data_IF_560042878115
#
_entry.id   IF_560042878115
#
_cell.length_a   1.000
_cell.length_b   1.000
_cell.length_c   1.000
_cell.angle_alpha   90.00
_cell.angle_beta   90.00
_cell.angle_gamma   90.00
#
_symmetry.space_group_name_H-M   'P 1'
#
loop_
_entity.id
_entity.type
_entity.pdbx_description
1 polymer ?
#
# COMPACT_ATOMS: atom_id res chain seq x y z
N UNK A 1 -0.66 -11.37 -7.91
CA UNK A 1 -0.42 -10.75 -6.29
C UNK A 1 1.49 -11.17 -6.37
N UNK A 2 1.53 -12.03 -6.73
CA UNK A 2 3.30 -12.01 -6.80
C UNK A 2 4.23 -10.61 -7.15
N UNK A 3 3.52 -10.20 -8.21
CA UNK A 3 4.43 -9.14 -8.42
C UNK A 3 4.23 -7.72 -7.16
N UNK A 4 3.32 -7.47 -6.86
CA UNK A 4 2.70 -6.86 -5.36
C UNK A 4 3.63 -7.31 -4.23
N UNK A 5 3.78 -8.89 -4.29
CA UNK A 5 4.56 -9.32 -2.79
C UNK A 5 6.20 -9.37 -3.31
N UNK A 6 6.55 -9.05 -4.46
CA UNK A 6 8.25 -9.09 -4.95
C UNK A 6 8.61 -10.89 -4.97
N UNK A 7 7.56 -11.52 -5.48
CA UNK A 7 7.88 -12.29 -5.59
C UNK A 7 8.43 -13.06 -7.36
N UNK A 8 9.59 -12.87 -7.36
CA UNK A 8 9.99 -13.58 -8.96
C UNK A 8 9.99 -14.94 -9.52
N UNK A 9 10.04 -15.65 -8.63
CA UNK A 9 9.39 -17.46 -8.97
C UNK A 9 8.66 -17.91 -8.26
N UNK A 10 7.82 -18.57 -8.78
CA UNK A 10 6.57 -19.34 -8.59
C UNK A 10 7.35 -20.86 -7.24
N UNK A 11 6.05 -20.33 -6.06
CA UNK A 11 6.84 -21.14 -5.01
C UNK A 11 5.17 -21.91 -4.11
N UNK A 12 5.39 -22.78 -4.22
CA UNK A 12 4.10 -23.68 -3.05
C UNK A 12 3.46 -22.99 -2.21
N UNK A 13 4.34 -22.26 -1.05
CA UNK A 13 4.67 -21.56 -0.09
C UNK A 13 3.99 -19.97 -0.59
N UNK A 14 3.94 -19.61 -1.50
CA UNK A 14 3.87 -17.91 -1.71
C UNK A 14 2.22 -17.48 -1.35
N UNK A 15 1.07 -18.95 -1.93
CA UNK A 15 0.08 -18.50 -1.00
C UNK A 15 -0.55 -18.19 0.52
N UNK A 16 0.39 -19.07 1.17
CA UNK A 16 0.54 -19.14 2.66
C UNK A 16 1.18 -18.15 3.30
N UNK A 17 2.19 -17.25 2.69
CA UNK A 17 2.37 -15.85 3.06
C UNK A 17 1.37 -14.91 2.46
N UNK A 18 0.88 -14.75 1.36
CA UNK A 18 -0.17 -14.16 0.75
C UNK A 18 -1.53 -13.77 1.90
N UNK A 19 -1.72 -15.02 2.12
CA UNK A 19 -2.93 -15.42 3.79
C UNK A 19 -2.95 -14.86 4.81
N UNK A 20 -1.83 -15.29 5.80
CA UNK A 20 -0.86 -14.41 6.77
C UNK A 20 -0.47 -13.19 6.44
N UNK A 21 -0.99 -12.45 5.59
CA UNK A 21 -0.31 -11.26 5.42
C UNK A 21 -1.70 -10.76 5.41
N UNK A 22 -2.69 -10.95 4.69
CA UNK A 22 -4.31 -10.46 5.05
C UNK A 22 -4.98 -10.60 6.01
N UNK A 23 -4.70 -11.97 7.00
CA UNK A 23 -5.26 -12.07 8.28
C UNK A 23 -4.93 -10.83 8.82
N UNK A 24 -3.49 -10.71 9.06
CA UNK A 24 -2.82 -9.89 9.73
C UNK A 24 -3.51 -8.52 9.92
N UNK A 25 -3.27 -7.80 8.38
CA UNK A 25 -3.91 -6.81 7.72
C UNK A 25 -4.93 -6.62 8.09
N UNK A 26 -6.20 -8.02 8.11
CA UNK A 26 -7.73 -7.76 8.31
C UNK A 26 -7.98 -7.53 9.74
N UNK A 27 -7.02 -8.00 10.63
CA UNK A 27 -6.99 -8.50 12.25
C UNK A 27 -6.45 -6.52 12.81
N UNK A 28 -5.99 -5.78 12.04
CA UNK A 28 -5.13 -4.59 12.29
C UNK A 28 -5.88 -3.43 11.71
N UNK A 29 -6.70 -3.93 10.61
CA UNK A 29 -7.20 -2.69 9.64
C UNK A 29 -6.13 -2.04 9.29
N UNK A 30 -5.11 -2.67 9.02
CA UNK A 30 -4.06 -2.36 8.36
C UNK A 30 -4.37 -1.25 6.63
N UNK A 31 -3.76 -0.21 6.36
CA UNK A 31 -4.15 0.22 4.73
C UNK A 31 -3.85 -0.64 3.56
N UNK A 32 -4.43 -1.19 3.04
CA UNK A 32 -3.87 -1.99 1.70
C UNK A 32 -2.76 -1.20 0.85
N UNK A 33 -3.35 -0.26 0.37
CA UNK A 33 -2.39 0.37 -0.54
C UNK A 33 -0.95 0.82 0.36
N UNK A 34 -1.23 1.34 1.73
CA UNK A 34 0.21 2.14 2.28
C UNK A 34 0.99 0.54 2.48
N UNK A 35 0.18 -0.45 3.14
CA UNK A 35 0.83 -2.08 3.26
C UNK A 35 1.68 -2.15 1.67
N UNK A 36 0.96 -2.62 0.72
CA UNK A 36 2.24 -3.12 -0.24
C UNK A 36 2.86 -1.47 -0.74
N UNK A 37 2.38 -0.80 -0.50
CA UNK A 37 3.53 0.52 -0.64
C UNK A 37 4.59 0.73 0.05
N UNK A 38 5.23 0.50 1.11
CA UNK A 38 5.71 0.25 2.41
C UNK A 38 6.40 -1.07 2.41
N UNK A 39 5.71 -2.48 1.70
CA UNK A 39 6.63 -3.41 1.49
C UNK A 39 7.79 -3.39 0.39
N UNK A 40 7.13 -2.81 -0.69
CA UNK A 40 8.11 -2.30 -1.30
C UNK A 40 9.64 -1.67 -1.10
N UNK A 41 9.91 -1.32 0.02
CA UNK A 41 11.20 -0.68 0.45
C UNK A 41 12.32 -2.23 1.23
N UNK A 42 10.98 -3.22 1.49
CA UNK A 42 11.84 -4.35 1.82
C UNK A 42 13.77 -4.77 0.98
N UNK A 43 14.47 -4.79 2.05
CA UNK A 43 16.32 -5.10 1.87
C UNK A 43 15.91 -6.57 2.42
N UNK A 44 16.38 -7.71 1.60
CA UNK A 44 15.87 -9.27 1.91
C UNK A 44 16.64 -9.52 3.18
N UNK A 45 17.75 -9.50 3.30
CA UNK A 45 18.79 -9.40 4.57
C UNK A 45 18.38 -8.44 5.48
N UNK A 46 17.58 -7.72 5.76
CA UNK A 46 17.33 -6.60 6.57
C UNK A 46 16.00 -6.67 7.38
N UNK A 47 16.00 -6.85 8.60
CA UNK A 47 14.76 -7.05 9.57
C UNK A 47 13.99 -5.60 9.67
N UNK A 48 14.93 -4.36 8.94
CA UNK A 48 14.00 -2.59 9.66
C UNK A 48 13.48 -2.89 8.25
N UNK A 49 12.06 -2.56 9.02
CA UNK A 49 10.59 -2.08 7.80
C UNK A 49 10.19 -1.51 8.35
N UNK A 50 9.65 0.26 7.91
CA UNK A 50 8.89 0.81 7.79
C UNK A 50 7.37 0.68 8.10
N UNK A 51 6.68 -0.20 7.50
CA UNK A 51 5.73 -1.78 7.97
C UNK A 51 5.59 -1.73 9.36
N UNK A 52 6.92 -1.96 10.14
CA UNK A 52 6.67 -2.77 11.28
C UNK A 52 5.93 -1.60 12.93
N UNK A 53 5.85 -0.87 12.61
CA UNK A 53 5.04 0.53 13.34
C UNK A 53 3.56 0.57 12.67
N UNK A 54 3.34 0.20 11.75
CA UNK A 54 2.06 0.14 11.01
C UNK A 54 1.53 -0.73 11.94
N UNK A 55 2.15 -1.85 12.43
CA UNK A 55 1.39 -2.97 12.75
C UNK A 55 1.34 -2.70 14.73
N UNK A 56 -0.04 -2.93 15.51
CA UNK A 56 -0.09 -3.14 17.11
C UNK A 56 0.73 -4.23 17.05
N UNK A 57 0.06 -5.48 16.68
CA UNK A 57 1.35 -6.90 16.95
C UNK A 57 2.54 -7.42 16.20
N UNK A 58 3.37 -6.66 16.70
CA UNK A 58 4.76 -5.99 15.65
C UNK A 58 5.15 -7.66 15.84
N UNK A 59 5.68 -8.14 17.06
CA UNK A 59 5.85 -9.91 17.38
C UNK A 59 5.38 -10.18 15.82
N UNK A 60 3.71 -10.63 15.73
CA UNK A 60 3.03 -11.65 14.71
C UNK A 60 4.35 -10.75 13.37
N UNK A 61 4.17 -9.67 12.90
CA UNK A 61 4.66 -9.41 11.86
C UNK A 61 6.06 -9.42 11.86
N UNK A 62 7.10 -9.06 13.07
CA UNK A 62 7.80 -9.68 12.61
C UNK A 62 8.13 -11.09 12.04
N UNK A 63 7.46 -12.18 13.19
CA UNK A 63 7.97 -13.64 12.32
C UNK A 63 7.00 -14.08 10.76
N UNK A 64 6.36 -13.07 10.63
CA UNK A 64 5.92 -13.01 8.86
C UNK A 64 6.66 -12.51 8.10
N UNK A 65 7.73 -11.34 8.37
CA UNK A 65 8.36 -10.76 7.58
C UNK A 65 9.61 -11.68 7.82
N UNK A 66 10.21 -12.33 8.56
CA UNK A 66 11.41 -12.97 8.54
C UNK A 66 10.97 -14.08 7.46
N UNK A 67 9.87 -14.52 7.51
CA UNK A 67 9.73 -15.94 6.84
C UNK A 67 9.60 -15.20 5.06
N UNK A 68 9.09 -14.69 4.85
CA UNK A 68 8.63 -13.75 3.89
C UNK A 68 9.82 -13.37 3.23
N UNK A 69 10.78 -12.46 3.95
CA UNK A 69 12.46 -12.16 3.76
C UNK A 69 13.19 -13.89 3.12
N UNK A 70 13.06 -14.72 4.22
CA UNK A 70 13.89 -15.85 3.92
C UNK A 70 13.28 -16.71 2.37
N UNK A 71 11.58 -16.22 1.82
CA UNK A 71 10.77 -16.95 0.61
C UNK A 71 11.66 -15.73 -0.71
N UNK A 72 11.94 -14.50 -0.28
CA UNK A 72 12.90 -13.63 -1.07
C UNK A 72 13.68 -14.01 -1.80
N UNK A 73 14.49 -14.38 -0.44
CA UNK A 73 16.41 -14.53 -0.58
C UNK A 73 16.14 -16.12 -2.03
N UNK A 74 15.23 -16.88 -2.04
CA UNK A 74 14.93 -17.92 -2.81
C UNK A 74 15.20 -17.68 -4.26
N UNK A 75 14.49 -16.23 -4.47
CA UNK A 75 14.45 -15.87 -5.86
C UNK A 75 15.65 -15.26 -6.73
N UNK A 76 16.89 -15.39 -6.20
CA UNK A 76 18.45 -14.49 -6.37
C UNK A 76 18.06 -13.82 -7.19
N UNK A 77 17.30 -12.70 -6.58
CA UNK A 77 17.30 -11.49 -7.14
C UNK A 77 17.75 -10.25 -6.57
N UNK A 78 17.97 -9.02 -7.01
CA UNK A 78 19.11 -7.82 -6.46
C UNK A 78 17.74 -7.19 -5.49
N UNK A 79 17.84 -6.82 -4.60
CA UNK A 79 16.81 -5.88 -3.91
C UNK A 79 16.58 -4.60 -4.36
N UNK A 80 17.20 -4.27 -5.40
CA UNK A 80 17.22 -2.72 -6.34
C UNK A 80 16.19 -3.70 -7.63
N UNK A 81 16.34 -4.77 -7.77
CA UNK A 81 15.47 -5.48 -9.05
C UNK A 81 13.92 -5.48 -8.42
N UNK A 82 13.60 -5.98 -7.19
CA UNK A 82 12.83 -6.10 -6.77
C UNK A 82 11.77 -5.17 -6.49
N UNK A 83 12.70 -4.03 -5.54
CA UNK A 83 11.92 -2.75 -5.39
C UNK A 83 11.25 -2.23 -6.35
N UNK A 84 11.98 -2.03 -7.65
CA UNK A 84 11.63 -1.02 -8.78
C UNK A 84 10.65 -2.11 -9.56
N UNK A 85 10.40 -3.34 -9.53
CA UNK A 85 9.25 -4.10 -10.06
C UNK A 85 8.05 -3.89 -8.80
N UNK A 86 8.37 -4.15 -7.92
CA UNK A 86 7.21 -3.88 -6.68
C UNK A 86 6.62 -2.23 -6.77
N UNK A 87 7.35 -1.40 -6.83
CA UNK A 87 6.96 0.13 -6.93
C UNK A 87 6.38 0.38 -8.04
N UNK A 88 6.49 -0.24 -9.55
CA UNK A 88 5.70 -0.38 -10.67
C UNK A 88 4.50 -0.71 -10.46
N UNK A 89 3.90 -1.53 -9.40
CA UNK A 89 2.61 -2.39 -9.76
C UNK A 89 1.77 -1.97 -7.79
N UNK A 90 2.42 -1.27 -6.83
CA UNK A 90 2.19 -1.03 -5.92
C UNK A 90 2.16 0.75 -5.80
N UNK A 91 1.17 1.38 -6.25
CA UNK A 91 0.63 2.43 -6.17
C UNK A 91 0.91 3.21 -4.97
N UNK A 92 1.55 4.44 -5.41
CA UNK A 92 2.07 5.05 -3.66
C UNK A 92 0.44 5.98 -3.36
N UNK A 93 -0.74 6.32 -4.62
CA UNK A 93 -2.22 6.74 -4.81
C UNK A 93 -3.31 5.47 -5.10
N UNK A 94 -4.30 6.38 -4.24
CA UNK A 94 -5.33 5.69 -4.86
C UNK A 94 -6.36 6.69 -4.62
N UNK A 95 -7.43 6.29 -5.49
CA UNK A 95 -8.85 7.47 -5.29
C UNK A 95 -9.62 7.05 -4.20
N UNK A 96 -9.16 7.40 -2.55
CA UNK A 96 -10.02 7.71 -1.62
C UNK A 96 -10.72 7.72 -1.99
N UNK A 97 -12.19 7.74 -1.19
CA UNK A 97 -13.21 8.43 -0.89
C UNK A 97 -13.25 9.41 -0.79
N UNK A 98 -12.85 9.74 0.68
CA UNK A 98 -12.02 11.29 1.38
C UNK A 98 -11.41 12.53 0.74
N UNK A 99 -10.84 11.65 -0.50
CA UNK A 99 -10.22 12.73 -1.55
C UNK A 99 -11.34 12.94 -2.75
N UNK A 100 -12.46 12.09 -3.12
CA UNK A 100 -13.14 12.35 -3.83
C UNK A 100 -14.11 13.37 -3.16
N UNK A 101 -14.21 13.21 -1.98
CA UNK A 101 -15.43 14.54 -1.41
C UNK A 101 -14.79 15.46 -1.41
N UNK A 102 -13.16 15.72 -0.92
CA UNK A 102 -12.50 17.02 -0.68
C UNK A 102 -12.49 17.67 -2.28
N UNK A 103 -12.76 16.89 -3.07
CA UNK A 103 -12.63 17.34 -4.39
C UNK A 103 -14.10 17.90 -4.51
N UNK A 104 -15.29 17.45 -4.43
CA UNK A 104 -16.77 17.32 -4.30
C UNK A 104 -17.30 18.89 -3.92
N UNK A 105 -16.50 18.72 -3.06
CA UNK A 105 -16.92 19.72 -1.78
C UNK A 105 -16.58 21.36 -2.25
N UNK A 106 -15.20 21.30 -2.57
CA UNK A 106 -14.61 22.58 -3.00
C UNK A 106 -15.07 22.74 -4.63
N UNK A 107 -15.47 22.18 -5.64
CA UNK A 107 -15.94 22.48 -6.59
C UNK A 107 -17.44 22.73 -6.66
N UNK A 108 -18.11 22.34 -5.72
CA UNK A 108 -19.61 22.93 -5.02
C UNK A 108 -19.77 24.39 -4.85
N UNK A 109 -18.27 24.39 -4.33
CA UNK A 109 -18.18 26.36 -3.72
C UNK A 109 -17.52 26.84 -4.89
N UNK A 110 -17.16 26.15 -6.08
CA UNK A 110 -17.11 26.99 -7.42
C UNK A 110 -15.71 27.07 -7.66
N UNK A 111 -14.76 25.85 -6.59
CA UNK A 111 -13.32 25.74 -6.91
C UNK A 111 -12.94 24.53 -7.67
N UNK A 112 -12.61 24.44 -8.55
CA UNK A 112 -12.22 23.30 -9.65
C UNK A 112 -10.99 22.40 -8.87
N UNK A 113 -9.72 23.85 -8.34
CA UNK A 113 -8.10 23.62 -7.93
C UNK A 113 -8.10 21.74 -7.57
N UNK A 114 -8.51 21.98 -6.76
CA UNK A 114 -8.36 20.54 -5.83
C UNK A 114 -8.90 19.33 -6.79
N UNK A 115 -9.57 19.33 -7.78
CA UNK A 115 -10.14 18.18 -8.89
C UNK A 115 -9.35 18.18 -9.51
N UNK A 116 -8.87 18.99 -10.45
CA UNK A 116 -7.83 19.11 -10.94
C UNK A 116 -6.27 18.45 -10.62
N UNK A 117 -6.35 19.16 -9.28
CA UNK A 117 -4.58 18.47 -8.74
C UNK A 117 -4.74 16.74 -8.34
N UNK A 118 -5.96 16.98 -7.73
CA UNK A 118 -6.47 15.24 -7.58
C UNK A 118 -6.22 13.96 -8.92
N UNK A 119 -6.90 14.58 -10.01
CA UNK A 119 -6.84 14.01 -11.41
C UNK A 119 -5.29 13.96 -12.18
N UNK A 120 -5.21 15.00 -11.19
CA UNK A 120 -3.39 15.14 -12.11
C UNK A 120 -2.13 13.75 -11.15
N UNK A 121 -2.35 14.01 -9.74
CA UNK A 121 -1.93 12.63 -8.77
C UNK A 121 -2.38 11.62 -9.57
N UNK A 122 -3.10 11.49 -10.16
CA UNK A 122 -3.88 10.04 -10.34
C UNK A 122 -3.53 9.57 -11.49
N UNK A 123 -2.43 10.35 -12.46
CA UNK A 123 -2.19 9.99 -13.42
C UNK A 123 -0.43 9.39 -13.53
N UNK A 124 0.33 9.27 -12.22
CA UNK A 124 0.97 9.08 -11.54
C UNK A 124 0.55 8.23 -10.53
N UNK A 125 0.10 7.15 -10.31
CA UNK A 125 -0.04 6.52 -8.62
C UNK A 125 1.02 6.12 -8.37
N UNK A 126 2.02 5.60 -9.03
CA UNK A 126 3.22 4.47 -8.94
C UNK A 126 4.17 5.78 -8.26
N UNK A 127 4.18 6.76 -8.53
CA UNK A 127 5.11 7.87 -7.82
C UNK A 127 5.15 8.13 -6.41
N UNK A 128 6.86 8.54 -5.86
CA UNK A 128 6.16 8.52 -4.21
C UNK A 128 5.81 10.23 -4.51
N UNK A 129 5.01 10.71 -3.27
CA UNK A 129 4.98 11.45 -2.91
C UNK A 129 4.65 11.86 -1.50
N UNK A 130 4.99 13.40 -1.20
CA UNK A 130 5.19 13.77 0.30
C UNK A 130 3.85 14.96 0.70
N UNK A 131 2.53 14.58 -0.19
CA UNK A 131 1.60 15.39 0.07
C UNK A 131 0.35 14.20 1.26
N UNK A 132 -0.79 14.89 1.25
CA UNK A 132 -1.70 14.33 2.01
C UNK A 132 -1.94 13.00 1.21
N UNK A 133 -1.81 12.96 -0.19
CA UNK A 133 -2.66 12.13 -1.51
C UNK A 133 -2.39 10.95 -0.98
N UNK A 134 -1.22 10.38 -0.32
CA UNK A 134 -0.76 9.00 0.14
C UNK A 134 -1.09 8.52 1.67
N UNK A 135 -2.02 9.49 2.34
CA UNK A 135 -2.18 9.61 3.66
C UNK A 135 -3.61 8.91 3.86
N UNK A 136 -3.54 8.24 5.13
CA UNK A 136 -4.61 7.43 5.36
C UNK A 136 -5.75 8.36 5.83
N UNK A 137 -6.80 7.46 5.58
CA UNK A 137 -8.13 8.65 5.84
C UNK A 137 -8.09 9.25 7.01
N UNK A 138 -8.35 10.51 7.17
CA UNK A 138 -8.40 11.37 8.24
C UNK A 138 -10.20 11.14 8.92
N UNK A 139 -10.32 10.86 10.39
CA UNK A 139 -10.97 10.83 11.03
C UNK A 139 -12.30 11.41 10.61
N UNK A 140 -12.60 11.83 9.72
CA UNK A 140 -14.38 12.27 9.39
C UNK A 140 -14.21 11.25 8.60
N UNK A 141 -13.27 11.21 7.43
CA UNK A 141 -12.98 10.68 6.18
C UNK A 141 -13.68 8.74 6.26
N UNK A 142 -13.46 8.35 7.53
CA UNK A 142 -13.06 6.97 7.78
C UNK A 142 -14.87 6.42 8.11
N UNK A 143 -15.56 7.28 8.16
CA UNK A 143 -17.39 7.05 8.12
C UNK A 143 -17.85 7.47 6.61
N UNK A 144 -16.83 8.19 5.92
CA UNK A 144 -17.91 8.36 4.37
C UNK A 144 -18.45 7.21 3.69
N UNK A 145 -19.48 6.88 3.91
CA UNK A 145 -20.32 6.16 3.04
C UNK A 145 -20.90 6.80 1.23
N UNK A 146 -20.57 6.41 0.64
CA UNK A 146 -20.05 7.17 -0.42
C UNK A 146 -21.14 5.92 -1.75
N UNK A 147 -22.58 6.27 -1.40
CA UNK A 147 -23.57 5.88 -1.49
C UNK A 147 -23.58 6.73 -3.50
N UNK A 148 -23.47 5.45 -4.03
CA UNK A 148 -23.30 5.24 -5.67
C UNK A 148 -24.94 5.28 -5.55
N UNK A 149 -25.76 6.05 -5.52
CA UNK A 149 -27.46 5.69 -5.65
C UNK A 149 -27.52 6.18 -7.14
N UNK A 150 -27.71 4.89 -7.74
CA UNK A 150 -28.04 4.66 -8.85
C UNK A 150 -29.58 5.28 -8.90
#
# INVERSE_FOLDING_TARGET
MRQKLGFMTEQKEDNALLNELFSLMARERSDYTRTFRMLSLTEQHSAASPLRDEFIDRAAFDDWFARYRVRLQQDEVTDSERQQLMQSVNPALVLRNWLAQRAIEAAEKGDMTELHRLHEALRNPFSDRDDDYVSRPPDWGKRLEVSCSS
#
